data_IF_091726299657
#
_entry.id   IF_091726299657
#
_cell.length_a   1.000
_cell.length_b   1.000
_cell.length_c   1.000
_cell.angle_alpha   90.00
_cell.angle_beta   90.00
_cell.angle_gamma   90.00
#
_symmetry.space_group_name_H-M   'P 1'
#
loop_
_entity.id
_entity.type
_entity.pdbx_description
1 polymer ?
#
# COMPACT_ATOMS: atom_id res chain seq x y z
N UNK A 1 -13.10 -6.91 4.72
CA UNK A 1 -11.51 -7.33 4.65
C UNK A 1 -11.06 -5.99 4.82
N UNK A 2 -9.63 -5.81 5.39
CA UNK A 2 -8.72 -4.62 5.80
C UNK A 2 -7.65 -5.19 5.73
N UNK A 3 -6.74 -3.77 4.50
CA UNK A 3 -5.78 -3.61 4.10
C UNK A 3 -5.18 -2.53 4.79
N UNK A 4 -3.77 -3.01 5.55
CA UNK A 4 -2.93 -2.36 6.12
C UNK A 4 -1.90 -2.09 5.03
N UNK A 5 -1.16 -1.12 4.66
CA UNK A 5 -0.01 -0.62 3.42
C UNK A 5 1.37 -0.02 4.43
N UNK A 6 2.34 0.29 4.47
CA UNK A 6 3.27 0.81 5.00
C UNK A 6 4.43 1.06 3.80
N UNK A 7 4.85 1.80 3.13
CA UNK A 7 6.13 2.36 1.94
C UNK A 7 6.88 3.40 2.40
N UNK A 8 8.16 2.97 2.63
CA UNK A 8 9.40 3.97 2.57
C UNK A 8 10.50 4.62 1.83
N UNK A 9 11.09 5.59 1.96
CA UNK A 9 12.17 5.98 1.19
C UNK A 9 13.09 6.35 2.43
N UNK A 10 14.08 6.09 1.68
CA UNK A 10 15.48 6.56 2.73
C UNK A 10 15.88 7.99 1.92
N UNK A 11 15.10 8.95 2.51
CA UNK A 11 15.92 10.57 2.08
C UNK A 11 14.65 10.89 0.49
N UNK A 12 15.71 11.83 0.08
CA UNK A 12 14.81 11.87 -1.19
C UNK A 12 15.74 11.44 -2.61
N UNK A 13 15.24 10.60 -3.31
CA UNK A 13 15.53 9.83 -3.82
C UNK A 13 16.85 9.10 -3.82
N UNK A 14 15.97 8.01 -2.26
CA UNK A 14 16.78 6.97 -1.91
C UNK A 14 16.22 5.61 -1.84
N UNK A 15 16.78 4.52 -1.30
CA UNK A 15 16.43 3.00 -1.22
C UNK A 15 15.07 3.14 -0.76
N UNK A 16 14.03 2.51 -1.57
CA UNK A 16 12.47 2.43 -1.23
C UNK A 16 12.19 0.83 -1.59
N UNK A 17 10.96 1.02 0.03
CA UNK A 17 10.31 -0.49 -0.69
C UNK A 17 8.79 -0.27 0.08
N UNK A 18 7.92 -1.07 -0.45
CA UNK A 18 6.74 -1.18 0.16
C UNK A 18 6.28 -2.45 0.76
N UNK A 19 5.18 -2.44 1.64
CA UNK A 19 4.69 -3.70 2.19
C UNK A 19 3.34 -3.70 2.75
N UNK A 20 2.72 -4.61 2.80
CA UNK A 20 1.31 -4.32 3.63
C UNK A 20 0.58 -6.12 3.75
N UNK A 21 -0.21 -5.78 4.33
CA UNK A 21 -1.32 -7.40 4.81
C UNK A 21 -2.41 -6.81 4.52
N UNK A 22 -3.40 -7.74 4.29
CA UNK A 22 -4.71 -7.89 4.29
C UNK A 22 -5.33 -8.97 5.29
N UNK A 23 -6.26 -8.41 6.13
CA UNK A 23 -6.74 -9.14 7.73
C UNK A 23 -8.51 -9.14 7.34
N UNK A 24 -8.50 -10.59 7.67
CA UNK A 24 -10.33 -10.20 7.86
C UNK A 24 -10.69 -9.54 8.62
N UNK A 25 -11.67 -9.85 9.45
CA UNK A 25 -12.70 -8.72 10.32
C UNK A 25 -12.69 -9.02 11.35
N UNK A 26 -11.69 -10.24 11.95
CA UNK A 26 -11.42 -11.14 13.49
C UNK A 26 -9.76 -10.28 13.51
N UNK A 27 -9.37 -9.69 12.65
CA UNK A 27 -7.67 -9.51 12.18
C UNK A 27 -6.86 -10.49 12.02
N UNK A 28 -7.21 -11.26 11.63
CA UNK A 28 -6.53 -12.55 11.04
C UNK A 28 -5.66 -12.25 9.48
N UNK A 29 -4.70 -13.10 9.64
CA UNK A 29 -3.89 -12.76 8.43
C UNK A 29 -4.74 -13.82 7.34
N UNK A 30 -5.12 -12.64 6.03
CA UNK A 30 -4.98 -13.42 4.51
C UNK A 30 -3.84 -13.46 3.88
N UNK A 31 -3.08 -12.58 3.49
CA UNK A 31 -1.99 -12.14 2.87
C UNK A 31 -1.37 -11.03 2.72
N UNK A 32 -0.03 -11.61 3.10
CA UNK A 32 0.92 -10.15 3.28
C UNK A 32 1.51 -9.79 2.03
N UNK A 33 2.32 -8.92 1.49
CA UNK A 33 3.24 -8.36 0.27
C UNK A 33 4.28 -7.74 1.36
N UNK A 34 5.42 -7.60 0.10
CA UNK A 34 6.63 -6.73 0.05
C UNK A 34 6.85 -6.75 -1.48
N UNK A 35 7.68 -5.43 -1.58
CA UNK A 35 7.99 -4.90 -3.08
C UNK A 35 9.26 -3.80 -2.53
N UNK A 36 10.48 -4.39 -3.10
CA UNK A 36 11.44 -3.48 -3.38
C UNK A 36 11.23 -2.21 -5.06
N UNK A 37 11.54 -1.23 -4.48
CA UNK A 37 11.04 0.10 -5.59
C UNK A 37 12.42 0.49 -6.36
N UNK A 38 13.60 -0.33 -5.75
CA UNK A 38 15.05 0.54 -6.20
C UNK A 38 15.08 1.96 -5.18
N UNK A 39 15.48 2.78 -6.12
CA UNK A 39 15.65 4.44 -6.00
C UNK A 39 14.79 4.79 -6.21
N UNK A 40 13.48 5.89 -5.38
CA UNK A 40 12.82 6.87 -5.46
C UNK A 40 12.34 7.92 -4.11
N UNK A 41 11.31 8.57 -4.25
CA UNK A 41 10.92 9.60 -3.34
C UNK A 41 9.69 9.02 -2.75
N UNK A 42 9.70 9.58 -1.44
CA UNK A 42 8.50 9.09 -0.59
C UNK A 42 7.30 9.17 -1.04
N UNK A 43 6.77 10.15 -2.09
CA UNK A 43 5.53 10.18 -2.71
C UNK A 43 4.77 9.05 -3.61
N UNK A 44 6.45 9.06 -4.03
CA UNK A 44 6.11 7.57 -5.08
C UNK A 44 6.21 6.03 -4.64
N UNK A 45 6.83 5.87 -3.75
CA UNK A 45 6.89 5.07 -2.76
C UNK A 45 5.08 4.71 -2.30
N UNK A 46 4.35 5.72 -1.39
CA UNK A 46 3.60 5.82 -1.24
C UNK A 46 2.24 5.19 -1.94
N UNK A 47 2.58 6.09 -3.09
CA UNK A 47 1.80 5.65 -4.39
C UNK A 47 1.62 4.11 -4.83
N UNK A 48 2.79 3.54 -4.80
CA UNK A 48 3.15 2.24 -5.25
C UNK A 48 2.70 1.24 -4.17
N UNK A 49 2.78 1.40 -2.90
CA UNK A 49 2.27 0.68 -1.85
C UNK A 49 0.98 0.64 -2.08
N UNK A 50 -0.06 1.63 -1.83
CA UNK A 50 -1.48 1.46 -2.10
C UNK A 50 -1.91 0.69 -3.47
N UNK A 51 -1.22 1.01 -4.41
CA UNK A 51 -1.46 0.48 -6.16
C UNK A 51 -1.10 -1.13 -5.94
N UNK A 52 0.09 -1.75 -5.20
CA UNK A 52 0.17 -3.06 -4.64
C UNK A 52 -0.51 -3.88 -3.80
N UNK A 53 -1.09 -3.01 -3.07
CA UNK A 53 -2.49 -3.36 -1.83
C UNK A 53 -3.84 -4.18 -2.68
N UNK A 54 -3.90 -2.53 -3.92
CA UNK A 54 -5.20 -2.84 -4.57
C UNK A 54 -5.15 -3.96 -5.26
N UNK A 55 -3.98 -4.71 -5.99
CA UNK A 55 -4.01 -5.27 -7.04
C UNK A 55 -3.45 -6.57 -6.40
N UNK A 56 -3.11 -6.68 -5.22
CA UNK A 56 -3.28 -8.01 -4.46
C UNK A 56 -4.93 -8.08 -3.95
N UNK A 57 -5.33 -7.38 -2.98
CA UNK A 57 -6.91 -7.23 -3.00
C UNK A 57 -7.87 -7.84 -4.20
N UNK A 58 -7.89 -7.06 -4.79
CA UNK A 58 -8.54 -7.26 -6.50
C UNK A 58 -8.13 -8.61 -7.21
N UNK A 59 -7.05 -8.86 -7.21
CA UNK A 59 -6.72 -10.82 -7.42
C UNK A 59 -7.29 -11.69 -6.35
N UNK A 60 -7.63 -11.16 -5.17
CA UNK A 60 -8.49 -12.25 -4.53
C UNK A 60 -9.88 -12.05 -4.71
N UNK A 61 -10.27 -11.43 -5.39
CA UNK A 61 -11.70 -11.18 -5.86
C UNK A 61 -12.97 -10.65 -4.96
N UNK A 62 -12.05 -9.79 -3.55
CA UNK A 62 -12.54 -9.08 -2.81
C UNK A 62 -13.19 -7.44 -3.28
N UNK A 63 -14.34 -7.35 -3.21
CA UNK A 63 -14.99 -6.50 -3.32
C UNK A 63 -14.89 -5.07 -1.85
N UNK A 64 -15.18 -5.70 -0.71
CA UNK A 64 -15.65 -5.17 0.44
C UNK A 64 -14.29 -4.80 1.54
N UNK A 65 -13.70 -3.59 1.14
CA UNK A 65 -12.25 -2.96 1.82
C UNK A 65 -12.20 -1.95 2.49
N UNK A 66 -11.50 -2.48 3.55
CA UNK A 66 -11.67 -1.19 4.24
C UNK A 66 -9.78 -0.57 4.43
N UNK A 67 -9.35 0.35 3.45
CA UNK A 67 -7.77 0.33 3.28
C UNK A 67 -6.84 1.80 4.49
N UNK A 68 -5.92 0.77 5.06
CA UNK A 68 -5.28 1.92 5.73
C UNK A 68 -4.14 2.34 5.65
N UNK A 69 -3.65 3.41 5.53
CA UNK A 69 -2.49 4.32 5.56
C UNK A 69 -2.30 5.28 5.78
N UNK A 70 -0.78 5.26 5.57
CA UNK A 70 -0.05 6.93 6.79
C UNK A 70 0.59 7.30 5.77
N UNK A 71 -0.74 7.72 4.21
CA UNK A 71 0.00 9.63 3.26
C UNK A 71 -1.34 9.80 3.45
N UNK A 72 -1.46 10.85 4.26
CA UNK A 72 -2.43 11.64 3.48
C UNK A 72 -2.90 12.18 2.10
N UNK A 73 -1.63 13.28 1.85
CA UNK A 73 -1.53 13.37 0.47
C UNK A 73 -1.87 12.21 -0.55
N UNK A 74 -1.84 10.80 -0.71
CA UNK A 74 -2.35 10.23 -1.02
C UNK A 74 -3.47 9.55 -1.19
N UNK A 75 -4.36 9.85 0.06
CA UNK A 75 -5.51 9.69 0.15
C UNK A 75 -6.47 10.92 -0.52
N UNK A 76 -5.71 12.01 -0.73
CA UNK A 76 -6.45 13.01 -0.88
C UNK A 76 -6.04 12.85 -2.72
N UNK A 77 -5.06 12.13 -3.22
CA UNK A 77 -5.08 12.29 -4.95
C UNK A 77 -5.83 11.16 -5.24
N UNK A 78 -6.32 9.94 -4.24
CA UNK A 78 -6.65 8.92 -4.84
C UNK A 78 -8.09 9.00 -4.73
N UNK A 79 -8.52 9.64 -3.37
CA UNK A 79 -9.79 9.74 -3.33
C UNK A 79 -10.16 10.74 -2.90
N UNK A 80 -9.67 12.00 -2.85
CA UNK A 80 -10.10 13.27 -2.86
C UNK A 80 -10.79 13.94 -4.11
N UNK A 81 -10.79 15.50 -3.79
CA UNK A 81 -11.05 15.83 -4.96
C UNK A 81 -9.60 16.80 -5.47
N UNK A 82 -8.22 16.33 -5.27
CA UNK A 82 -7.20 17.01 -6.14
C UNK A 82 -6.35 16.60 -7.17
N UNK A 83 -6.36 17.18 -8.05
CA UNK A 83 -5.88 16.63 -9.33
C UNK A 83 -4.48 17.54 -9.78
N UNK A 84 -3.42 17.92 -8.76
CA UNK A 84 -2.26 18.74 -9.20
C UNK A 84 -1.07 17.74 -8.74
N UNK A 85 -1.14 16.99 -10.05
CA UNK A 85 -0.03 16.08 -10.28
C UNK A 85 0.42 15.54 -11.99
N UNK A 86 0.76 16.30 -12.12
CA UNK A 86 0.65 16.10 -13.83
C UNK A 86 2.20 14.73 -13.94
N UNK A 87 3.47 14.85 -13.95
CA UNK A 87 4.08 13.55 -13.70
C UNK A 87 3.78 12.54 -12.99
N UNK A 88 2.93 12.30 -11.80
CA UNK A 88 2.58 11.14 -11.65
C UNK A 88 1.01 10.82 -11.99
N UNK A 89 0.51 11.61 -12.34
CA UNK A 89 -1.07 11.53 -13.27
C UNK A 89 -1.08 10.01 -13.82
N UNK A 90 -0.21 9.26 -14.54
CA UNK A 90 -0.54 7.85 -14.60
C UNK A 90 -0.44 6.54 -13.89
N UNK A 91 0.24 7.20 -12.65
CA UNK A 91 0.06 5.89 -11.45
C UNK A 91 -1.01 6.26 -10.30
N UNK A 92 -1.78 7.64 -9.87
CA UNK A 92 -2.38 8.29 -9.69
C UNK A 92 -3.54 7.25 -10.12
N UNK A 93 -4.28 7.62 -11.73
CA UNK A 93 -5.15 7.56 -12.57
C UNK A 93 -4.96 5.89 -12.02
N UNK A 94 -4.03 4.73 -12.38
CA UNK A 94 -4.26 3.87 -12.11
C UNK A 94 -4.61 3.14 -10.68
N UNK A 95 -4.42 3.69 -9.64
CA UNK A 95 -4.51 4.04 -8.77
C UNK A 95 -6.08 3.86 -8.18
N UNK A 96 -6.44 4.83 -9.07
CA UNK A 96 -7.58 5.55 -9.29
C UNK A 96 -8.75 4.11 -9.28
N UNK A 97 -8.28 4.08 -11.03
CA UNK A 97 -9.23 3.00 -11.73
C UNK A 97 -9.12 1.86 -10.80
N UNK A 98 -8.02 0.94 -10.13
CA UNK A 98 -8.12 0.07 -9.22
C UNK A 98 -9.08 0.51 -7.89
N UNK A 99 -9.02 1.56 -7.56
CA UNK A 99 -10.11 1.77 -5.85
C UNK A 99 -11.53 1.77 -6.65
N UNK A 100 -11.97 1.85 -8.23
CA UNK A 100 -13.37 2.13 -8.59
C UNK A 100 -13.52 0.79 -8.04
N UNK A 101 -12.88 -0.42 -8.60
CA UNK A 101 -13.02 -1.89 -8.54
C UNK A 101 -14.14 -2.15 -7.22
N UNK A 102 -13.96 -2.00 -6.31
CA UNK A 102 -14.34 -2.19 -5.09
C UNK A 102 -15.87 -1.07 -4.39
N UNK A 103 -16.49 -1.71 -3.98
CA UNK A 103 -17.61 -1.23 -3.43
C UNK A 103 -17.00 -0.88 -2.36
N UNK A 104 -17.49 0.81 -2.60
CA UNK A 104 -17.54 2.20 -1.71
C UNK A 104 -16.04 1.64 -0.61
N UNK A 105 -14.87 2.02 -0.94
CA UNK A 105 -14.10 1.41 -0.15
C UNK A 105 -14.07 2.69 1.02
N UNK A 106 -13.61 1.91 2.11
CA UNK A 106 -13.69 2.94 3.48
C UNK A 106 -12.04 3.11 3.47
N UNK A 107 -11.86 4.25 3.72
CA UNK A 107 -10.28 4.64 3.77
C UNK A 107 -10.10 5.87 4.87
N UNK A 108 -9.07 4.88 5.86
CA UNK A 108 -8.33 5.62 6.63
C UNK A 108 -7.19 6.10 7.12
N UNK A 109 -6.67 7.49 7.02
CA UNK A 109 -5.72 7.86 7.34
C UNK A 109 -5.03 7.11 8.85
N UNK A 110 -4.38 6.40 9.39
CA UNK A 110 -3.54 6.22 10.50
C UNK A 110 -1.97 6.73 10.20
N UNK A 111 -1.60 6.68 11.21
CA UNK A 111 -0.33 7.34 12.20
C UNK A 111 0.73 6.02 12.10
N UNK A 112 1.85 6.24 11.01
CA UNK A 112 3.02 5.28 11.58
C UNK A 112 3.14 4.73 12.48
N UNK A 113 3.32 4.94 13.70
CA UNK A 113 3.10 4.42 14.92
C UNK A 113 1.99 3.38 15.07
N UNK A 114 0.97 2.88 14.40
CA UNK A 114 -0.09 2.51 15.27
C UNK A 114 -0.03 0.92 13.98
N UNK A 115 0.97 1.16 13.12
CA UNK A 115 1.01 0.27 11.86
C UNK A 115 1.74 -1.07 11.98
N UNK A 116 2.12 -1.29 13.23
CA UNK A 116 3.13 -2.07 13.86
C UNK A 116 3.30 -3.64 13.10
N UNK A 117 2.19 -3.64 12.42
CA UNK A 117 1.61 -5.18 11.76
C UNK A 117 2.63 -5.19 10.65
N UNK A 118 2.31 -4.06 9.82
CA UNK A 118 3.38 -4.11 8.69
C UNK A 118 4.39 -3.78 9.09
N UNK A 119 5.08 -2.98 10.10
CA UNK A 119 6.26 -3.04 10.52
C UNK A 119 6.94 -4.15 10.86
N UNK A 120 6.42 -5.42 11.15
CA UNK A 120 6.83 -6.77 11.07
C UNK A 120 7.40 -7.20 10.38
N UNK A 121 6.88 -7.45 9.11
CA UNK A 121 7.20 -7.48 7.43
C UNK A 121 7.94 -6.91 7.29
N UNK A 122 7.98 -5.86 7.42
CA UNK A 122 9.25 -4.92 7.05
C UNK A 122 10.75 -5.36 6.99
N UNK A 123 11.23 -5.60 8.28
CA UNK A 123 12.27 -6.35 8.82
C UNK A 123 12.74 -7.35 8.23
N UNK A 124 11.78 -8.09 7.37
CA UNK A 124 12.13 -9.31 6.40
C UNK A 124 12.44 -9.68 5.05
N UNK A 125 11.69 -8.16 5.09
CA UNK A 125 11.48 -8.01 2.92
C UNK A 125 13.30 -7.16 2.75
N UNK A 126 14.04 -6.65 4.08
CA UNK A 126 15.03 -5.81 3.51
C UNK A 126 16.19 -6.86 3.06
N UNK A 127 16.05 -7.79 3.41
CA UNK A 127 17.01 -8.21 3.07
C UNK A 127 17.46 -9.34 1.22
N UNK A 128 16.07 -9.03 0.79
CA UNK A 128 16.06 -9.86 -0.55
C UNK A 128 16.07 -9.04 -1.97
N UNK A 129 16.47 -9.08 -2.71
CA UNK A 129 16.40 -8.13 -3.95
C UNK A 129 15.85 -8.55 -4.93
N UNK A 130 14.40 -8.92 -4.46
CA UNK A 130 13.09 -9.37 -5.00
C UNK A 130 12.58 -8.64 -5.48
N UNK A 131 11.87 -8.10 -6.18
CA UNK A 131 10.89 -7.50 -6.92
C UNK A 131 9.33 -7.31 -5.98
N UNK A 132 9.16 -8.51 -6.07
CA UNK A 132 7.57 -8.82 -5.85
C UNK A 132 7.45 -10.12 -4.90
N UNK A 133 7.63 -9.79 -3.47
CA UNK A 133 6.45 -11.56 -2.68
C UNK A 133 5.38 -11.58 -1.93
N UNK A 134 4.99 -12.34 -1.83
CA UNK A 134 3.55 -12.83 -1.11
C UNK A 134 4.05 -13.66 0.05
N UNK A 135 3.00 -13.26 1.46
CA UNK A 135 3.22 -13.94 2.38
C UNK A 135 1.85 -14.44 2.61
N UNK A 136 1.54 -16.53 2.73
CA UNK A 136 0.71 -16.67 2.99
C UNK A 136 0.45 -16.56 4.51
N UNK A 137 1.64 -16.40 5.36
CA UNK A 137 1.53 -16.50 7.19
C UNK A 137 2.20 -15.46 7.13
N UNK A 138 2.11 -14.73 8.24
CA UNK A 138 2.34 -13.72 9.14
C UNK A 138 4.16 -14.29 9.41
N UNK A 139 5.30 -13.30 9.04
CA UNK A 139 6.16 -13.73 9.71
C UNK A 139 6.73 -13.89 11.44
#
# INVERSE_FOLDING_TARGET
MKLNTDGSASGNLGRAGVRGVLRNELGRWILGFALFLGMTNSLVAKLWEIRGGLVMVKSLGIQSLWVELDAKVVVELIWGSYRDNLLLKPLIDDCKELGRHFWDPRVQQVYHEVNKVADALARIGCDTSQDLMYFNNPP
#
